data_IF_087774948223
#
_entry.id   IF_087774948223
#
_cell.length_a   1.000
_cell.length_b   1.000
_cell.length_c   1.000
_cell.angle_alpha   90.00
_cell.angle_beta   90.00
_cell.angle_gamma   90.00
#
_symmetry.space_group_name_H-M   'P 1'
#
loop_
_entity.id
_entity.type
_entity.pdbx_description
1 polymer ?
#
# COMPACT_ATOMS: atom_id res chain seq x y z
N UNK A 1 -9.32 -8.41 -10.36
CA UNK A 1 -9.32 -8.10 -8.89
C UNK A 1 -7.79 -7.56 -8.84
N UNK A 2 -7.47 -6.46 -8.76
CA UNK A 2 -6.49 -5.88 -8.88
C UNK A 2 -5.78 -5.45 -7.61
N UNK A 3 -4.55 -5.99 -7.27
CA UNK A 3 -4.11 -6.09 -5.59
C UNK A 3 -3.26 -4.97 -5.41
N UNK A 4 -3.78 -3.95 -4.76
CA UNK A 4 -3.16 -2.51 -4.31
C UNK A 4 -2.45 -2.90 -2.96
N UNK A 5 -0.84 -2.51 -3.13
CA UNK A 5 -0.05 -2.56 -1.43
C UNK A 5 -0.44 -0.67 -1.12
N UNK A 6 -0.12 -0.73 -0.32
CA UNK A 6 -0.35 1.40 0.67
C UNK A 6 1.34 1.80 1.13
N UNK A 7 1.44 2.08 0.76
CA UNK A 7 2.65 2.83 1.86
C UNK A 7 2.75 4.11 1.90
N UNK A 8 2.92 4.39 3.30
CA UNK A 8 2.85 5.86 3.73
C UNK A 8 3.39 5.58 4.86
N UNK A 9 3.88 6.91 5.46
CA UNK A 9 4.15 6.56 7.14
C UNK A 9 3.40 7.06 7.69
N UNK A 10 1.93 7.57 7.93
CA UNK A 10 1.19 7.98 8.57
C UNK A 10 -0.48 7.08 8.58
N UNK A 11 -0.29 6.64 9.81
CA UNK A 11 -1.33 5.43 9.85
C UNK A 11 -3.11 5.94 9.43
N UNK A 12 -3.04 7.43 9.81
CA UNK A 12 -4.51 7.84 9.09
C UNK A 12 -4.16 7.80 8.18
N UNK A 13 -3.32 8.40 7.45
CA UNK A 13 -3.47 8.15 5.58
C UNK A 13 -3.69 7.31 5.29
N UNK A 14 -3.46 6.17 5.38
CA UNK A 14 -3.12 4.51 5.07
C UNK A 14 -4.36 4.38 5.38
N UNK A 15 -4.93 4.28 6.52
CA UNK A 15 -6.88 4.12 6.61
C UNK A 15 -7.96 4.42 5.80
N UNK A 16 -7.20 5.81 5.25
CA UNK A 16 -8.15 6.53 4.57
C UNK A 16 -7.90 5.79 3.04
N UNK A 17 -6.77 5.34 2.87
CA UNK A 17 -6.14 4.66 1.41
C UNK A 17 -7.06 3.79 1.66
N UNK A 18 -7.20 2.63 2.19
CA UNK A 18 -7.68 0.95 2.44
C UNK A 18 -9.31 1.54 2.31
N UNK A 19 -9.88 2.37 3.03
CA UNK A 19 -11.09 2.37 2.90
C UNK A 19 -11.58 2.92 1.19
N UNK A 20 -11.02 3.47 0.72
CA UNK A 20 -10.96 3.92 -0.77
C UNK A 20 -10.73 2.66 -1.51
N UNK A 21 -10.09 2.03 -1.50
CA UNK A 21 -9.61 0.67 -2.45
C UNK A 21 -10.63 -0.10 -1.81
N UNK A 22 -11.01 -0.76 -0.53
CA UNK A 22 -12.11 -1.24 -0.23
C UNK A 22 -13.45 -1.03 -0.88
N UNK A 23 -13.92 0.19 -1.02
CA UNK A 23 -14.92 1.09 -1.68
C UNK A 23 -14.99 0.12 -3.21
N UNK A 24 -13.97 -0.56 -3.87
CA UNK A 24 -13.93 -0.42 -5.01
C UNK A 24 -14.01 -2.06 -5.44
N UNK A 25 -15.67 -2.19 -5.73
CA UNK A 25 -15.69 -3.80 -6.36
C UNK A 25 -14.42 -4.62 -7.12
N UNK A 26 -13.35 -4.14 -7.68
CA UNK A 26 -12.34 -4.78 -8.56
C UNK A 26 -11.16 -4.46 -7.97
N UNK A 27 -11.14 -3.90 -6.56
CA UNK A 27 -9.39 -3.50 -6.31
C UNK A 27 -9.82 -4.04 -5.07
N UNK A 28 -8.43 -4.70 -4.39
CA UNK A 28 -7.96 -5.44 -3.03
C UNK A 28 -7.02 -4.80 -2.07
N UNK A 29 -6.87 -5.06 -0.82
CA UNK A 29 -5.79 -4.52 -0.07
C UNK A 29 -4.52 -5.55 -0.17
N UNK A 30 -3.46 -5.93 -0.62
CA UNK A 30 -2.50 -6.92 -0.69
C UNK A 30 -1.61 -7.17 0.55
N UNK A 31 -1.20 -5.55 1.10
CA UNK A 31 -0.60 -5.18 2.02
C UNK A 31 -0.34 -3.52 2.63
N UNK A 32 0.28 -3.51 3.96
CA UNK A 32 0.31 -1.66 3.72
C UNK A 32 1.69 -1.88 4.48
N UNK A 33 2.40 -1.13 4.24
CA UNK A 33 3.97 -0.42 4.82
C UNK A 33 4.17 0.84 5.56
N UNK A 34 4.84 0.88 6.52
CA UNK A 34 5.05 2.59 7.02
C UNK A 34 6.33 2.66 6.62
N UNK A 35 7.46 2.42 5.71
CA UNK A 35 8.64 3.15 5.23
C UNK A 35 8.82 2.53 3.92
N UNK A 36 9.78 2.33 2.92
CA UNK A 36 10.53 2.15 2.14
C UNK A 36 10.48 0.37 2.09
N UNK A 37 11.52 0.25 2.82
CA UNK A 37 11.67 -1.30 2.92
C UNK A 37 10.91 -1.95 3.21
N UNK A 38 9.83 -1.63 4.18
CA UNK A 38 8.76 -3.02 4.65
C UNK A 38 7.69 -3.30 2.83
N UNK A 39 7.86 -1.58 2.30
CA UNK A 39 7.20 -1.88 0.92
C UNK A 39 7.91 -2.59 -0.29
N UNK A 40 9.16 -2.69 -0.01
CA UNK A 40 10.00 -3.64 -0.87
C UNK A 40 9.22 -4.78 -0.95
N UNK A 41 10.02 -5.34 0.46
CA UNK A 41 9.61 -6.76 0.89
C UNK A 41 7.87 -6.94 1.14
N UNK A 42 7.23 -6.39 1.12
CA UNK A 42 5.76 -6.61 0.61
C UNK A 42 5.71 -6.47 -0.87
N UNK A 43 6.20 -5.61 -1.44
CA UNK A 43 6.00 -5.90 -2.78
C UNK A 43 6.72 -7.18 -3.73
N UNK A 44 7.61 -7.84 -3.05
CA UNK A 44 8.55 -9.11 -3.32
C UNK A 44 7.40 -10.38 -3.16
N UNK A 45 7.03 -10.29 -1.09
CA UNK A 45 6.37 -11.37 -1.41
C UNK A 45 4.31 -11.04 -1.79
N UNK A 46 4.34 -10.25 -1.59
CA UNK A 46 2.64 -10.20 -2.69
C UNK A 46 2.52 -10.30 -4.07
N UNK A 47 3.94 -9.95 -4.60
CA UNK A 47 3.36 -9.40 -5.97
C UNK A 47 1.94 -8.96 -6.75
N UNK A 48 1.46 -7.24 -6.04
CA UNK A 48 0.79 -6.64 -6.06
C UNK A 48 1.11 -6.23 -7.94
N UNK A 49 -0.42 -6.16 -8.54
CA UNK A 49 -0.54 -4.96 -9.12
C UNK A 49 -0.17 -3.54 -9.63
N UNK A 50 -0.65 -3.25 -8.69
CA UNK A 50 -0.35 -1.53 -8.26
C UNK A 50 0.74 -1.32 -6.72
N UNK A 51 1.11 -0.38 -6.51
CA UNK A 51 1.78 0.09 -5.75
C UNK A 51 1.46 1.65 -5.42
N UNK A 52 0.39 2.13 -4.10
CA UNK A 52 0.25 3.39 -3.91
C UNK A 52 1.37 3.64 -3.04
N UNK A 53 2.28 4.61 -3.55
CA UNK A 53 3.47 5.22 -2.29
C UNK A 53 3.39 6.77 -1.94
N UNK A 54 3.38 6.77 -1.05
CA UNK A 54 4.04 8.27 -1.00
C UNK A 54 5.21 8.60 -1.14
N UNK A 55 5.50 9.94 -1.71
CA UNK A 55 6.84 9.92 -2.26
C UNK A 55 7.87 10.76 -1.16
N UNK A 56 6.74 10.92 0.36
CA UNK A 56 7.76 11.62 1.40
C UNK A 56 8.24 10.66 2.38
N UNK A 57 8.25 9.16 1.89
CA UNK A 57 8.44 8.22 2.92
C UNK A 57 9.52 8.41 3.78
N UNK A 58 10.02 8.28 4.55
CA UNK A 58 11.70 7.92 5.24
C UNK A 58 12.26 6.66 5.32
N UNK A 59 13.44 6.38 4.89
CA UNK A 59 14.09 4.99 4.94
C UNK A 59 14.37 5.04 3.07
N UNK A 60 14.95 4.03 2.53
CA UNK A 60 15.04 2.99 1.14
C UNK A 60 15.51 2.21 1.55
#
# INVERSE_FOLDING_TARGET
MIRVVIADDQALVRAGFRMIVQSQPDLQVAGEASDGQEAIDLVQRERPDVVLMDIRMPRV
#
